data_IF_706785910726
#
_entry.id   IF_706785910726
#
_cell.length_a   1.000
_cell.length_b   1.000
_cell.length_c   1.000
_cell.angle_alpha   90.00
_cell.angle_beta   90.00
_cell.angle_gamma   90.00
#
_symmetry.space_group_name_H-M   'P 1'
#
loop_
_entity.id
_entity.type
_entity.pdbx_description
1 polymer ?
#
# COMPACT_ATOMS: atom_id res chain seq x y z
N UNK A 1 -28.12 19.88 -62.56
CA UNK A 1 -28.50 20.54 -61.56
C UNK A 1 -28.85 19.91 -60.17
N UNK A 2 -27.53 20.12 -59.41
CA UNK A 2 -27.47 19.41 -57.94
C UNK A 2 -27.99 19.77 -57.27
N UNK A 3 -29.16 18.48 -56.77
CA UNK A 3 -30.12 18.82 -55.72
C UNK A 3 -29.77 17.93 -54.54
N UNK A 4 -29.33 18.77 -53.50
CA UNK A 4 -29.05 18.45 -51.97
C UNK A 4 -28.35 17.37 -51.75
N UNK A 5 -27.15 17.70 -51.09
CA UNK A 5 -26.15 17.42 -50.22
C UNK A 5 -25.68 18.12 -49.19
N UNK A 6 -26.20 18.96 -48.37
CA UNK A 6 -25.35 19.46 -47.76
C UNK A 6 -26.53 19.61 -46.41
N UNK A 7 -27.28 18.61 -45.81
CA UNK A 7 -27.97 18.85 -44.71
C UNK A 7 -27.12 17.75 -43.57
N UNK A 8 -26.30 16.99 -43.88
CA UNK A 8 -25.67 15.99 -42.87
C UNK A 8 -24.11 16.35 -41.76
N UNK A 9 -23.56 17.81 -42.21
CA UNK A 9 -21.98 18.28 -41.90
C UNK A 9 -22.53 19.00 -40.54
N UNK A 10 -23.79 19.66 -40.61
CA UNK A 10 -23.97 20.65 -38.86
C UNK A 10 -24.69 20.01 -37.92
N UNK A 11 -24.63 18.75 -38.02
CA UNK A 11 -25.29 18.19 -36.73
C UNK A 11 -24.18 17.31 -35.65
N UNK A 12 -22.49 17.21 -36.77
CA UNK A 12 -22.09 16.76 -35.05
C UNK A 12 -21.06 18.08 -35.19
N UNK A 13 -20.97 18.99 -35.27
CA UNK A 13 -20.60 20.21 -34.35
C UNK A 13 -20.81 20.92 -33.23
N UNK A 14 -22.27 20.26 -32.92
CA UNK A 14 -22.71 21.00 -31.51
C UNK A 14 -22.88 19.72 -30.49
N UNK A 15 -21.82 18.80 -30.23
CA UNK A 15 -21.24 18.30 -29.43
C UNK A 15 -20.14 18.83 -28.84
N UNK A 16 -20.56 20.02 -28.42
CA UNK A 16 -19.73 20.91 -27.21
C UNK A 16 -19.44 19.96 -26.13
N UNK A 17 -18.04 18.96 -26.19
CA UNK A 17 -18.14 18.43 -24.86
C UNK A 17 -18.33 19.14 -23.63
N UNK A 18 -19.39 19.12 -23.06
CA UNK A 18 -19.81 20.09 -21.78
C UNK A 18 -18.67 19.61 -20.76
N UNK A 19 -18.09 20.98 -20.30
CA UNK A 19 -16.96 20.64 -19.48
C UNK A 19 -17.05 20.30 -18.37
N UNK A 20 -16.75 18.66 -18.59
CA UNK A 20 -16.92 18.11 -17.52
C UNK A 20 -16.39 18.11 -15.89
N UNK A 21 -17.45 18.95 -15.16
CA UNK A 21 -17.29 19.38 -14.21
C UNK A 21 -16.68 18.56 -13.09
N UNK A 22 -15.54 18.44 -13.03
CA UNK A 22 -15.12 17.16 -12.28
C UNK A 22 -15.61 17.86 -10.63
N UNK A 23 -16.54 16.78 -10.23
CA UNK A 23 -16.59 16.90 -9.16
C UNK A 23 -15.68 16.66 -8.10
N UNK A 24 -15.64 17.55 -6.92
CA UNK A 24 -13.83 17.31 -6.03
C UNK A 24 -14.03 16.17 -5.48
N UNK A 25 -12.83 15.42 -5.45
CA UNK A 25 -12.40 14.09 -4.89
C UNK A 25 -13.04 13.97 -3.61
N UNK A 26 -13.84 13.39 -2.57
CA UNK A 26 -14.02 13.11 -1.43
C UNK A 26 -12.39 13.04 -1.00
N UNK A 27 -12.61 13.76 0.41
CA UNK A 27 -11.81 13.52 0.98
C UNK A 27 -11.50 12.11 1.12
N UNK A 28 -12.04 11.46 1.78
CA UNK A 28 -11.70 9.56 1.78
C UNK A 28 -11.10 9.42 0.91
N UNK A 29 -11.30 9.10 -0.36
CA UNK A 29 -10.64 8.89 -1.44
C UNK A 29 -9.05 9.92 -1.53
N UNK A 30 -8.89 10.95 -1.19
CA UNK A 30 -7.39 11.34 -1.31
C UNK A 30 -6.64 10.60 -0.63
N UNK A 31 -7.49 10.37 0.56
CA UNK A 31 -6.19 9.68 1.65
C UNK A 31 -6.21 8.39 1.35
N UNK A 32 -7.06 7.85 0.74
CA UNK A 32 -6.66 6.34 0.23
C UNK A 32 -6.07 6.32 -1.18
N UNK A 33 -5.81 6.96 -1.63
CA UNK A 33 -4.51 7.52 -2.73
C UNK A 33 -3.38 8.40 -2.54
N UNK A 34 -3.39 8.51 -1.47
CA UNK A 34 -2.43 9.28 -0.55
C UNK A 34 -1.68 8.02 -0.40
N UNK A 35 -2.44 6.76 0.80
CA UNK A 35 -1.51 5.43 1.37
C UNK A 35 -1.23 5.14 0.08
N UNK A 36 -2.12 4.64 -1.17
CA UNK A 36 -1.70 3.62 -2.55
C UNK A 36 -0.02 4.36 -3.07
N UNK A 37 -0.48 5.74 -3.20
CA UNK A 37 1.22 6.18 -3.50
C UNK A 37 2.41 5.73 -2.81
N UNK A 38 2.21 6.15 -1.16
CA UNK A 38 3.35 6.19 -0.57
C UNK A 38 3.22 4.54 -0.30
N UNK A 39 2.54 3.50 -0.48
CA UNK A 39 2.72 2.03 -0.70
C UNK A 39 3.20 1.81 -1.57
N UNK A 40 2.87 2.53 -2.82
CA UNK A 40 3.63 1.42 -4.40
C UNK A 40 5.17 2.54 -4.67
N UNK A 41 5.54 3.62 -3.99
CA UNK A 41 7.09 4.05 -3.90
C UNK A 41 7.85 3.26 -2.75
N UNK A 42 7.33 3.13 -1.15
CA UNK A 42 7.79 1.60 -0.68
C UNK A 42 8.04 0.43 -1.58
N UNK A 43 7.23 0.30 -2.28
CA UNK A 43 7.52 -1.11 -3.62
C UNK A 43 8.41 -0.55 -4.32
N UNK A 44 8.71 -0.19 -4.92
CA UNK A 44 8.93 0.25 -5.94
C UNK A 44 10.61 0.16 -5.52
N UNK A 45 10.77 0.73 -4.52
CA UNK A 45 12.20 1.05 -3.85
C UNK A 45 12.84 -0.61 -3.59
N UNK A 46 12.45 -1.48 -3.44
CA UNK A 46 12.83 -2.63 -2.88
C UNK A 46 12.69 -3.73 -4.08
N UNK A 47 13.32 -4.32 -4.81
CA UNK A 47 13.46 -5.20 -5.89
C UNK A 47 13.07 -6.70 -5.15
N UNK A 48 13.72 -7.08 -4.36
CA UNK A 48 13.11 -8.12 -3.24
C UNK A 48 11.55 -8.21 -2.99
N UNK A 49 10.67 -6.84 -3.53
CA UNK A 49 9.46 -7.01 -2.77
C UNK A 49 8.67 -7.97 -3.67
N UNK A 50 9.34 -7.51 -5.23
CA UNK A 50 8.94 -7.95 -6.54
C UNK A 50 9.13 -9.79 -6.62
N UNK A 51 10.26 -9.86 -6.10
CA UNK A 51 10.70 -11.20 -6.08
C UNK A 51 9.57 -11.80 -5.42
N UNK A 52 8.48 -11.99 -4.26
CA UNK A 52 8.10 -12.11 -3.95
C UNK A 52 6.89 -12.80 -3.90
N UNK A 53 6.30 -11.52 -5.19
CA UNK A 53 4.87 -11.61 -5.58
C UNK A 53 4.10 -12.57 -6.22
N UNK A 54 4.62 -13.84 -6.61
CA UNK A 54 3.78 -15.47 -7.81
C UNK A 54 2.98 -16.12 -6.52
N UNK A 55 1.76 -15.47 -5.98
CA UNK A 55 1.63 -16.34 -4.96
C UNK A 55 1.62 -17.13 -3.84
N UNK A 56 2.73 -16.43 -3.18
CA UNK A 56 3.37 -17.77 -1.86
C UNK A 56 3.53 -16.42 -0.64
N UNK A 57 2.94 -15.24 -1.15
CA UNK A 57 2.87 -14.13 0.14
C UNK A 57 1.52 -14.04 0.92
N UNK A 58 1.08 -13.48 1.98
CA UNK A 58 0.58 -12.86 3.12
C UNK A 58 0.74 -11.64 3.68
N UNK A 59 -0.17 -10.26 3.23
CA UNK A 59 0.37 -9.36 3.76
C UNK A 59 -0.59 -9.02 4.77
N UNK A 60 -0.10 -8.57 5.89
CA UNK A 60 -0.38 -7.92 7.37
C UNK A 60 -0.64 -6.47 7.96
N UNK A 61 -1.23 -6.18 8.58
CA UNK A 61 -1.22 -4.69 8.75
C UNK A 61 -1.56 -4.44 10.32
N UNK A 62 -1.12 -4.17 11.10
CA UNK A 62 -1.43 -3.94 12.61
C UNK A 62 -2.75 -4.15 13.04
N UNK A 63 -3.66 -3.86 12.31
CA UNK A 63 -5.51 -3.67 12.93
C UNK A 63 -5.52 -5.05 12.27
N UNK A 64 -5.00 -5.93 11.52
CA UNK A 64 -5.19 -7.60 10.74
C UNK A 64 -3.99 -7.98 11.79
N UNK A 65 -3.23 -8.29 12.43
CA UNK A 65 -2.80 -8.51 13.62
C UNK A 65 -3.32 -8.71 14.72
N UNK A 66 -4.02 -7.46 15.36
CA UNK A 66 -5.22 -7.42 16.70
C UNK A 66 -6.30 -8.09 16.43
N UNK A 67 -6.91 -7.92 15.22
CA UNK A 67 -7.78 -9.24 15.07
C UNK A 67 -7.62 -10.39 15.25
N UNK A 68 -6.20 -10.76 14.62
CA UNK A 68 -5.84 -12.49 14.14
C UNK A 68 -5.62 -12.98 16.00
N UNK A 69 -4.95 -12.10 16.48
CA UNK A 69 -4.54 -12.05 18.32
C UNK A 69 -5.75 -12.01 18.65
N UNK A 70 -6.99 -11.31 18.55
CA UNK A 70 -8.38 -10.92 19.58
C UNK A 70 -8.94 -12.65 19.52
N UNK A 71 -8.68 -13.23 18.02
CA UNK A 71 -9.59 -14.33 17.64
C UNK A 71 -9.33 -15.60 18.57
N UNK A 72 -7.88 -15.42 18.70
CA UNK A 72 -7.07 -16.82 19.67
C UNK A 72 -7.41 -16.42 21.06
N UNK A 73 -7.37 -17.70 21.60
CA UNK A 73 -7.65 -18.33 22.90
C UNK A 73 -6.54 -18.34 23.66
N UNK A 74 -5.39 -18.68 23.14
CA UNK A 74 -4.24 -18.64 24.05
C UNK A 74 -3.33 -17.40 23.54
N UNK A 75 -2.55 -17.43 24.24
CA UNK A 75 -1.74 -15.82 23.93
C UNK A 75 -0.43 -16.42 23.18
N UNK A 76 -0.17 -15.84 22.02
CA UNK A 76 0.71 -15.94 21.02
C UNK A 76 1.95 -15.08 21.21
N UNK A 77 3.10 -15.36 21.85
CA UNK A 77 4.35 -14.50 21.95
C UNK A 77 4.82 -14.16 20.65
N UNK A 78 4.95 -14.72 19.62
CA UNK A 78 4.90 -14.86 18.26
C UNK A 78 4.15 -13.54 16.99
N UNK A 79 3.35 -13.38 17.40
CA UNK A 79 2.49 -12.54 16.77
C UNK A 79 2.43 -11.53 17.94
N UNK A 80 2.49 -11.66 18.93
CA UNK A 80 2.39 -10.33 19.79
C UNK A 80 4.34 -9.53 19.06
N UNK A 81 5.22 -9.85 19.18
CA UNK A 81 6.30 -9.76 18.64
C UNK A 81 6.25 -8.97 17.49
N UNK A 82 5.78 -9.66 16.13
CA UNK A 82 5.20 -8.89 15.43
C UNK A 82 4.40 -7.58 15.01
N UNK A 83 3.17 -7.75 16.17
CA UNK A 83 2.79 -6.47 16.37
C UNK A 83 3.13 -5.47 16.81
N UNK A 84 4.68 -5.64 17.62
CA UNK A 84 5.46 -4.84 18.43
C UNK A 84 6.25 -4.26 17.36
N UNK A 85 6.89 -4.98 16.43
CA UNK A 85 7.75 -4.52 14.75
C UNK A 85 6.73 -3.66 14.52
N UNK A 86 5.72 -3.62 14.29
CA UNK A 86 4.92 -2.85 13.92
C UNK A 86 4.40 -1.55 14.18
N UNK A 87 4.59 -1.05 15.00
CA UNK A 87 4.12 -0.08 16.30
C UNK A 87 5.37 0.90 15.67
N UNK A 88 4.89 2.23 16.16
CA UNK A 88 5.66 3.56 16.03
C UNK A 88 5.04 3.94 14.81
N UNK A 89 5.45 5.39 14.38
CA UNK A 89 4.65 6.53 13.66
C UNK A 89 5.67 5.87 12.17
N UNK A 90 4.56 6.10 11.50
CA UNK A 90 5.09 5.71 9.80
C UNK A 90 4.10 6.80 9.21
N UNK A 91 4.58 7.71 7.79
CA UNK A 91 4.27 8.16 6.86
C UNK A 91 3.52 6.81 6.19
N UNK A 92 1.93 6.65 6.34
CA UNK A 92 0.99 5.27 5.92
C UNK A 92 0.94 4.36 6.46
N UNK A 93 1.07 3.04 6.72
CA UNK A 93 0.73 1.93 6.72
C UNK A 93 2.24 0.93 6.91
N UNK A 94 2.40 0.48 8.19
CA UNK A 94 3.56 -0.62 7.69
C UNK A 94 2.51 -1.69 7.49
N UNK A 95 3.36 -2.82 6.38
CA UNK A 95 3.10 -3.63 5.90
C UNK A 95 4.08 -4.66 6.28
N UNK A 96 3.39 -6.22 7.06
CA UNK A 96 4.02 -7.17 7.57
C UNK A 96 3.86 -8.27 6.26
N UNK A 97 4.75 -8.72 5.40
CA UNK A 97 5.10 -9.84 4.00
C UNK A 97 5.54 -11.12 4.67
N UNK A 98 4.55 -12.13 4.99
CA UNK A 98 4.92 -13.17 5.32
C UNK A 98 4.80 -14.23 3.81
N UNK A 99 6.38 -14.74 3.62
CA UNK A 99 6.40 -15.52 2.67
C UNK A 99 5.57 -17.31 3.44
N UNK A 100 4.92 -17.97 2.54
CA UNK A 100 4.51 -19.00 2.39
C UNK A 100 5.43 -19.63 1.75
N UNK A 101 6.00 -20.96 2.67
CA UNK A 101 7.22 -22.17 1.70
C UNK A 101 5.98 -23.19 1.77
N UNK A 102 6.20 -24.36 1.09
CA UNK A 102 5.09 -24.99 0.39
C UNK A 102 4.79 -26.03 1.77
N UNK A 103 5.62 -25.61 2.88
CA UNK A 103 4.86 -26.28 4.16
C UNK A 103 4.64 -25.53 4.97
N UNK A 104 4.40 -23.75 4.84
CA UNK A 104 4.25 -22.58 5.95
C UNK A 104 2.68 -22.62 5.41
N UNK A 105 1.66 -23.35 6.56
CA UNK A 105 0.12 -23.35 5.75
C UNK A 105 -0.48 -22.02 7.21
N UNK A 106 0.05 -21.58 7.35
CA UNK A 106 0.26 -20.47 8.84
C UNK A 106 1.25 -19.53 9.35
N UNK A 107 0.95 -18.25 9.69
CA UNK A 107 1.61 -17.14 10.16
C UNK A 107 2.64 -17.70 11.16
N UNK A 108 1.94 -18.55 12.03
CA UNK A 108 2.72 -19.40 13.23
C UNK A 108 3.66 -20.51 12.84
N UNK A 109 3.99 -20.91 11.46
CA UNK A 109 4.72 -22.06 10.98
C UNK A 109 6.08 -21.26 10.00
N UNK A 110 6.21 -19.60 9.71
CA UNK A 110 6.41 -19.07 8.84
C UNK A 110 8.02 -18.58 9.67
N UNK A 111 8.90 -18.77 8.92
CA UNK A 111 10.21 -18.58 9.19
C UNK A 111 11.33 -17.34 9.11
N UNK A 112 10.73 -16.78 7.75
CA UNK A 112 11.13 -15.34 7.51
C UNK A 112 9.73 -14.19 7.23
N UNK A 113 9.67 -12.98 6.96
CA UNK A 113 8.96 -12.00 7.09
C UNK A 113 9.79 -11.05 6.14
N UNK A 114 9.11 -9.87 5.84
CA UNK A 114 9.14 -8.56 5.41
C UNK A 114 8.38 -7.43 6.13
N UNK A 115 8.93 -6.20 6.61
CA UNK A 115 8.20 -5.30 7.17
C UNK A 115 8.91 -4.10 6.13
N UNK A 116 7.55 -3.55 5.54
CA UNK A 116 8.07 -2.32 4.59
C UNK A 116 7.42 -1.36 4.94
N UNK A 117 7.51 -0.09 5.20
CA UNK A 117 7.02 1.46 5.27
C UNK A 117 7.66 2.47 5.25
N UNK A 118 7.20 3.40 4.71
CA UNK A 118 7.57 5.09 4.85
C UNK A 118 8.19 5.71 6.42
N UNK A 119 8.92 6.24 6.77
CA UNK A 119 9.55 6.99 7.75
C UNK A 119 8.84 8.59 7.34
N UNK A 120 8.79 9.17 8.90
CA UNK A 120 7.94 10.69 8.39
C UNK A 120 8.93 11.41 7.61
N UNK A 121 10.39 11.35 7.20
CA UNK A 121 11.23 12.53 6.47
C UNK A 121 11.55 11.96 4.98
N UNK A 122 10.24 10.75 4.89
CA UNK A 122 10.49 10.44 3.19
C UNK A 122 11.05 9.12 2.77
N UNK A 123 12.17 8.52 3.89
CA UNK A 123 12.71 7.48 3.80
C UNK A 123 12.27 6.26 3.44
N UNK A 124 12.02 5.50 2.57
CA UNK A 124 11.75 4.08 2.24
C UNK A 124 12.75 2.92 3.65
N UNK A 125 12.05 2.08 4.56
CA UNK A 125 12.66 1.00 4.59
C UNK A 125 11.50 0.10 4.73
N UNK A 126 12.84 -1.27 4.67
CA UNK A 126 12.19 -2.66 4.56
C UNK A 126 13.36 -3.30 5.30
N UNK A 127 12.70 -3.89 6.52
CA UNK A 127 13.25 -4.44 7.53
C UNK A 127 12.94 -6.27 7.21
N UNK A 128 14.00 -7.36 7.26
CA UNK A 128 14.03 -8.39 6.92
C UNK A 128 14.07 -9.24 8.56
N UNK A 129 12.80 -9.99 8.52
CA UNK A 129 12.26 -10.50 10.26
C UNK A 129 12.98 -12.23 9.83
N UNK A 130 13.48 -12.10 10.55
CA UNK A 130 13.74 -14.06 11.19
C UNK A 130 12.99 -14.03 12.71
N UNK A 131 12.35 -15.37 12.61
CA UNK A 131 11.74 -16.15 13.30
C UNK A 131 12.76 -16.81 14.63
N UNK A 132 12.53 -16.72 15.56
CA UNK A 132 13.61 -16.95 16.66
C UNK A 132 12.78 -18.05 17.81
N UNK A 133 12.87 -18.49 19.03
CA UNK A 133 12.07 -19.46 19.61
C UNK A 133 10.95 -19.04 20.32
N UNK A 134 10.82 -17.80 20.39
CA UNK A 134 9.81 -16.69 21.18
C UNK A 134 9.65 -15.74 20.73
N UNK A 135 10.10 -15.25 19.76
CA UNK A 135 9.75 -13.59 19.25
C UNK A 135 10.38 -13.41 17.69
N UNK A 136 10.00 -12.84 17.06
CA UNK A 136 10.78 -12.32 16.06
C UNK A 136 11.45 -11.48 16.02
N UNK A 137 13.02 -10.80 15.22
CA UNK A 137 13.99 -10.41 15.44
C UNK A 137 14.19 -9.60 13.65
N UNK A 138 14.50 -8.55 13.59
CA UNK A 138 15.37 -7.93 12.56
C UNK A 138 16.38 -8.45 12.52
N UNK A 139 16.82 -9.32 11.09
CA UNK A 139 17.98 -9.17 10.75
C UNK A 139 18.33 -8.87 10.18
N UNK A 140 18.16 -7.89 9.41
CA UNK A 140 18.42 -6.87 7.95
C UNK A 140 17.29 -5.62 7.96
N UNK A 141 18.49 -4.56 7.78
CA UNK A 141 17.35 -3.31 7.71
C UNK A 141 17.84 -2.70 6.13
N UNK A 142 17.34 -2.27 5.13
CA UNK A 142 17.59 -1.65 4.04
C UNK A 142 16.80 -0.25 3.72
N UNK A 143 17.56 0.76 3.65
CA UNK A 143 17.18 1.78 3.76
C UNK A 143 17.10 2.83 1.90
N UNK A 144 16.16 3.40 1.67
CA UNK A 144 16.28 3.25 0.48
C UNK A 144 15.46 5.35 0.61
N UNK A 145 16.03 5.91 -0.20
CA UNK A 145 15.83 7.01 -0.78
C UNK A 145 14.04 7.11 -0.92
N UNK A 146 13.26 7.86 -0.36
CA UNK A 146 11.78 7.23 -1.23
C UNK A 146 11.36 9.29 -1.34
N UNK A 147 10.64 9.03 -2.52
CA UNK A 147 9.73 10.44 -2.75
C UNK A 147 8.93 11.06 -1.11
N UNK A 148 9.20 12.25 -1.33
CA UNK A 148 7.69 12.84 -0.36
C UNK A 148 6.60 13.16 -0.94
N UNK A 149 5.39 12.60 -0.38
CA UNK A 149 4.18 12.17 -1.50
C UNK A 149 3.38 13.22 -0.51
N UNK A 150 2.42 14.80 -0.72
CA UNK A 150 1.38 15.16 -0.21
C UNK A 150 -0.19 15.10 -0.77
N UNK A 151 -0.54 15.51 -0.69
CA UNK A 151 -2.16 15.52 -1.03
C UNK A 151 -2.02 16.49 -2.59
N UNK A 152 -0.86 17.84 -2.26
CA UNK A 152 -0.72 18.81 -3.30
C UNK A 152 -0.61 17.73 -4.27
N UNK A 153 0.50 17.04 -4.22
CA UNK A 153 1.22 16.39 -5.02
C UNK A 153 0.01 15.29 -5.96
N UNK A 154 -0.90 15.08 -5.32
CA UNK A 154 -2.34 14.34 -5.89
C UNK A 154 -2.78 14.76 -6.89
N UNK A 155 -3.39 16.06 -6.21
CA UNK A 155 -4.32 17.06 -6.59
C UNK A 155 -4.50 17.80 -5.58
N UNK A 156 -4.37 19.54 -6.37
CA UNK A 156 -4.32 20.44 -5.43
C UNK A 156 -6.00 20.33 -4.45
N UNK A 157 -6.81 20.38 -5.25
CA UNK A 157 -8.44 20.14 -4.55
C UNK A 157 -8.69 19.25 -3.17
N UNK A 158 -7.73 18.34 -3.19
CA UNK A 158 -7.53 17.24 -1.75
C UNK A 158 -7.15 18.21 -0.87
N UNK A 159 -6.26 19.50 -1.09
CA UNK A 159 -5.78 20.72 0.15
C UNK A 159 -6.83 21.59 0.19
N UNK A 160 -7.55 21.67 -0.13
CA UNK A 160 -8.52 22.91 -0.50
C UNK A 160 -9.81 22.30 0.44
N UNK A 161 -10.08 21.25 1.17
CA UNK A 161 -11.22 20.52 1.85
C UNK A 161 -11.38 20.30 3.07
#
# INVERSE_FOLDING_TARGET
MAKFLLSSFMLFMLLEQQPIVSTPMPFDECIAQLKREIQYDVYLSFPVLKEIESNKKRTFTSKSLCSLISKREKRDRQLESLLSLLEGASMGEKHLVIIKDDTTSTITEATHAYIHYKELNGTNILLELKRKKNKWKIDKKRIARGKYITFKDLNEDCVKQ
#
